data_IF_464229756202
#
_entry.id   IF_464229756202
#
_cell.length_a   1.000
_cell.length_b   1.000
_cell.length_c   1.000
_cell.angle_alpha   90.00
_cell.angle_beta   90.00
_cell.angle_gamma   90.00
#
_symmetry.space_group_name_H-M   'P 1'
#
loop_
_entity.id
_entity.type
_entity.pdbx_description
1 polymer ?
#
# COMPACT_ATOMS: atom_id res chain seq x y z
N UNK A 1 -24.54 9.71 16.99
CA UNK A 1 -23.68 9.45 15.71
C UNK A 1 -23.36 10.82 15.56
N UNK A 2 -21.77 11.68 15.22
CA UNK A 2 -21.68 12.82 14.83
C UNK A 2 -22.64 13.07 13.60
N UNK A 3 -23.12 12.40 12.65
CA UNK A 3 -23.78 13.02 11.74
C UNK A 3 -25.06 13.62 12.34
N UNK A 4 -26.01 12.79 13.34
CA UNK A 4 -26.98 12.96 14.39
C UNK A 4 -27.48 14.34 14.94
N UNK A 5 -25.86 14.41 15.18
CA UNK A 5 -25.63 16.18 15.85
C UNK A 5 -24.85 16.94 15.35
N UNK A 6 -24.72 16.71 13.95
CA UNK A 6 -24.10 17.13 12.97
C UNK A 6 -23.29 17.71 13.10
N UNK A 7 -22.29 17.26 13.25
CA UNK A 7 -20.66 17.22 14.52
C UNK A 7 -20.01 16.90 13.11
N UNK A 8 -18.58 17.43 12.77
CA UNK A 8 -18.03 17.48 10.78
C UNK A 8 -16.66 16.97 11.61
N UNK A 9 -16.27 15.80 11.90
CA UNK A 9 -14.72 15.55 12.66
C UNK A 9 -14.06 15.36 11.52
N UNK A 10 -13.10 15.29 11.29
CA UNK A 10 -12.23 14.63 10.87
C UNK A 10 -11.66 12.97 11.16
N UNK A 11 -11.95 12.07 10.33
CA UNK A 11 -11.82 10.76 10.41
C UNK A 11 -10.00 10.22 10.17
N UNK A 12 -8.97 10.13 10.88
CA UNK A 12 -8.04 9.15 10.60
C UNK A 12 -7.81 7.72 10.74
N UNK A 13 -7.89 6.97 9.37
CA UNK A 13 -7.38 5.73 9.18
C UNK A 13 -6.23 4.92 8.85
N UNK A 14 -6.02 4.21 9.26
CA UNK A 14 -4.89 2.90 8.21
C UNK A 14 -5.64 2.09 7.25
N UNK A 15 -4.82 1.95 6.11
CA UNK A 15 -5.48 1.33 4.68
C UNK A 15 -5.77 0.00 5.12
N UNK A 16 -5.94 -0.54 6.32
CA UNK A 16 -6.84 -1.60 6.61
C UNK A 16 -8.27 -0.95 7.41
N UNK A 17 -8.21 -0.21 7.42
CA UNK A 17 -9.76 0.30 7.86
C UNK A 17 -10.39 0.58 6.78
N UNK A 18 -10.05 0.20 5.54
CA UNK A 18 -11.16 0.29 4.08
C UNK A 18 -10.81 -0.79 3.09
N UNK A 19 -12.27 -1.06 3.03
CA UNK A 19 -12.34 -2.42 1.69
C UNK A 19 -13.59 -1.95 1.21
N UNK A 20 -14.24 -2.83 -0.28
CA UNK A 20 -15.08 -2.70 -0.98
C UNK A 20 -16.22 -2.24 -0.33
N UNK A 21 -16.63 -3.11 1.10
CA UNK A 21 -18.24 -2.90 1.22
C UNK A 21 -17.81 -1.33 2.28
N UNK A 22 -16.84 -1.05 2.93
CA UNK A 22 -16.46 0.12 3.73
C UNK A 22 -17.42 1.34 3.12
N UNK A 23 -16.81 1.70 2.07
CA UNK A 23 -17.49 2.10 0.90
C UNK A 23 -18.88 2.24 0.77
N UNK A 24 -19.88 1.54 0.70
CA UNK A 24 -20.67 0.87 0.67
C UNK A 24 -21.53 1.40 1.81
N UNK A 25 -21.06 0.52 3.09
CA UNK A 25 -21.67 0.99 4.33
C UNK A 25 -21.03 2.91 4.65
N UNK A 26 -20.23 3.33 4.15
CA UNK A 26 -19.98 4.65 4.50
C UNK A 26 -20.45 5.57 3.62
N UNK A 27 -21.42 5.17 2.61
CA UNK A 27 -22.12 6.16 1.87
C UNK A 27 -22.95 7.20 2.20
N UNK A 28 -23.09 8.47 2.15
CA UNK A 28 -23.60 9.61 2.77
C UNK A 28 -22.78 10.36 4.01
N UNK A 29 -21.83 8.97 4.86
CA UNK A 29 -20.74 9.31 6.15
C UNK A 29 -20.09 9.55 5.56
N UNK A 30 -18.98 9.43 5.12
CA UNK A 30 -17.64 9.30 5.03
C UNK A 30 -17.41 10.81 4.30
N UNK A 31 -18.17 11.36 2.51
CA UNK A 31 -17.78 12.42 2.34
C UNK A 31 -16.41 12.10 1.75
N UNK A 32 -15.63 13.63 2.61
CA UNK A 32 -14.48 13.94 2.15
C UNK A 32 -13.79 14.00 3.41
N UNK A 33 -14.25 13.40 4.25
CA UNK A 33 -13.71 13.55 5.87
C UNK A 33 -12.56 12.27 6.24
N UNK A 34 -12.13 11.77 5.02
CA UNK A 34 -11.38 10.51 5.80
C UNK A 34 -10.23 10.75 5.46
N UNK A 35 -9.32 10.69 6.16
CA UNK A 35 -7.37 10.60 5.62
C UNK A 35 -7.02 9.26 6.36
N UNK A 36 -6.23 8.77 5.31
CA UNK A 36 -5.84 7.46 5.54
C UNK A 36 -3.98 7.94 5.65
N UNK A 37 -3.41 6.94 6.33
CA UNK A 37 -1.82 6.67 6.12
C UNK A 37 -2.03 5.63 5.40
N UNK A 38 -1.18 5.74 4.36
CA UNK A 38 -0.82 4.28 3.19
C UNK A 38 0.03 4.36 3.21
N UNK A 39 1.24 2.85 3.21
CA UNK A 39 2.27 2.54 2.96
C UNK A 39 2.37 2.68 1.26
N UNK A 40 1.54 2.78 0.26
CA UNK A 40 1.46 2.11 -1.04
C UNK A 40 1.19 3.17 -2.08
N UNK A 41 1.93 2.92 -3.61
CA UNK A 41 1.33 3.74 -4.82
C UNK A 41 0.19 3.79 -4.94
N UNK A 42 -0.45 4.87 -5.80
CA UNK A 42 -1.86 5.03 -5.86
C UNK A 42 -1.63 5.71 -7.70
N UNK A 43 -2.92 4.56 -7.95
CA UNK A 43 -3.34 5.10 -9.60
C UNK A 43 -2.72 6.44 -10.33
N UNK A 44 -2.71 7.27 -8.91
CA UNK A 44 -2.59 8.72 -9.75
C UNK A 44 -0.70 8.75 -10.12
N UNK A 45 -0.21 8.38 -8.95
CA UNK A 45 1.22 7.96 -9.05
C UNK A 45 2.12 7.87 -10.49
N UNK A 46 1.10 7.18 -11.23
CA UNK A 46 1.55 6.62 -12.05
C UNK A 46 2.95 5.63 -12.58
N UNK A 47 3.40 5.29 -11.18
CA UNK A 47 4.51 4.10 -11.23
C UNK A 47 4.28 2.66 -11.92
N UNK A 48 5.54 2.28 -11.95
CA UNK A 48 6.22 1.32 -12.99
C UNK A 48 4.94 -0.22 -12.60
N UNK A 49 4.91 -0.32 -10.66
CA UNK A 49 4.53 -0.86 -10.47
C UNK A 49 3.34 -1.31 -10.49
N UNK A 50 2.42 -0.13 -10.77
CA UNK A 50 0.82 0.56 -10.62
C UNK A 50 0.53 -0.74 -12.24
N UNK A 51 1.56 -0.50 -13.25
CA UNK A 51 0.93 -1.15 -14.69
C UNK A 51 0.48 -3.28 -14.39
N UNK A 52 1.68 -3.14 -13.22
CA UNK A 52 1.40 -4.43 -12.96
C UNK A 52 -0.16 -4.83 -12.02
N UNK A 53 -0.48 -3.58 -11.14
CA UNK A 53 -1.86 -3.46 -11.23
C UNK A 53 -3.07 -3.63 -11.84
N UNK A 54 -2.97 -2.83 -12.66
CA UNK A 54 -3.50 -2.56 -14.18
C UNK A 54 -4.07 -4.10 -14.48
N UNK A 55 -2.32 -4.79 -15.19
CA UNK A 55 -2.54 -6.20 -16.02
C UNK A 55 -3.58 -6.77 -15.05
N UNK A 56 -3.34 -6.88 -13.51
CA UNK A 56 -3.78 -7.92 -12.90
C UNK A 56 -5.24 -7.65 -12.90
N UNK A 57 -5.99 -6.24 -12.50
CA UNK A 57 -7.03 -6.06 -12.70
C UNK A 57 -7.86 -6.33 -14.06
N UNK A 58 -6.89 -6.36 -15.23
CA UNK A 58 -7.83 -6.73 -16.88
C UNK A 58 -7.90 -8.01 -16.93
N UNK A 59 -6.71 -8.43 -16.16
CA UNK A 59 -6.60 -10.26 -16.34
C UNK A 59 -7.41 -11.20 -15.93
N UNK A 60 -8.03 -10.81 -14.30
CA UNK A 60 -8.48 -11.72 -13.41
C UNK A 60 -9.97 -10.92 -13.13
N UNK A 61 -10.11 -9.39 -13.27
CA UNK A 61 -11.45 -8.85 -13.22
C UNK A 61 -12.17 -9.05 -11.60
N UNK A 62 -11.44 -9.42 -10.74
CA UNK A 62 -12.23 -9.50 -9.65
C UNK A 62 -12.31 -8.52 -8.94
N UNK A 63 -11.71 -7.12 -9.30
CA UNK A 63 -12.18 -5.62 -8.97
C UNK A 63 -12.07 -4.72 -9.90
N UNK A 64 -13.13 -3.84 -9.79
CA UNK A 64 -13.60 -2.71 -10.35
C UNK A 64 -12.75 -1.72 -10.55
N UNK A 65 -12.32 -1.36 -9.54
CA UNK A 65 -11.60 -0.30 -9.43
C UNK A 65 -9.95 -0.59 -8.52
N UNK A 66 -9.36 0.69 -7.65
CA UNK A 66 -8.42 0.66 -7.15
C UNK A 66 -8.99 -0.15 -5.55
N UNK A 67 -8.18 -1.20 -5.18
CA UNK A 67 -8.52 -1.62 -3.82
C UNK A 67 -7.67 -1.86 -2.68
N UNK A 68 -7.48 -1.89 -1.27
CA UNK A 68 -6.44 -1.59 -0.64
C UNK A 68 -5.92 -3.01 -0.30
N UNK A 69 -7.05 -4.19 0.01
CA UNK A 69 -6.67 -4.85 0.37
C UNK A 69 -6.18 -6.11 -1.10
N UNK A 70 -6.41 -6.08 -2.36
CA UNK A 70 -5.85 -5.96 -3.72
C UNK A 70 -4.63 -5.51 -3.85
N UNK A 71 -4.57 -4.58 -3.46
CA UNK A 71 -2.99 -4.10 -3.48
C UNK A 71 -2.03 -5.23 -2.52
N UNK A 72 -2.40 -5.08 -1.43
CA UNK A 72 -1.63 -5.30 -0.29
C UNK A 72 -1.91 -6.89 -1.15
N UNK A 73 -2.19 -7.33 -1.17
CA UNK A 73 -1.83 -8.97 -1.87
C UNK A 73 -0.92 -8.97 -3.15
N UNK A 74 -1.27 -8.01 -3.62
CA UNK A 74 -0.20 -7.88 -5.02
C UNK A 74 1.29 -7.42 -4.16
N UNK A 75 1.13 -6.79 -3.19
CA UNK A 75 2.81 -6.44 -2.86
C UNK A 75 3.36 -7.71 -2.16
N UNK A 76 2.61 -8.44 -1.09
CA UNK A 76 3.02 -9.61 -0.93
C UNK A 76 3.40 -10.61 -1.86
N UNK A 77 2.79 -10.43 -2.60
CA UNK A 77 3.17 -11.63 -4.41
C UNK A 77 4.62 -11.11 -4.79
N UNK A 78 4.27 -9.83 -5.53
CA UNK A 78 5.47 -9.61 -5.62
C UNK A 78 6.80 -9.95 -4.88
N UNK A 79 7.24 -9.55 -3.45
CA UNK A 79 8.04 -9.56 -2.84
C UNK A 79 8.50 -10.80 -2.54
N UNK A 80 7.41 -11.64 -2.29
CA UNK A 80 7.73 -13.22 -2.81
C UNK A 80 8.06 -13.94 -3.67
N UNK A 81 7.34 -13.58 -4.65
CA UNK A 81 8.00 -13.90 -5.95
C UNK A 81 9.77 -13.68 -6.10
N UNK A 82 10.13 -12.52 -5.80
CA UNK A 82 11.45 -12.11 -5.83
C UNK A 82 12.70 -13.05 -5.28
N UNK A 83 11.83 -13.16 -3.71
CA UNK A 83 12.50 -14.03 -2.72
C UNK A 83 12.74 -15.90 -2.77
N UNK A 84 11.73 -15.95 -3.96
CA UNK A 84 12.08 -17.30 -4.60
C UNK A 84 12.57 -17.50 -5.51
N UNK A 85 12.18 -16.39 -6.27
CA UNK A 85 13.52 -16.51 -7.52
C UNK A 85 15.27 -16.41 -7.25
N UNK A 86 15.66 -15.13 -6.26
CA UNK A 86 16.86 -15.62 -5.61
C UNK A 86 17.07 -16.33 -4.86
N UNK A 87 16.19 -17.19 -4.24
CA UNK A 87 16.50 -18.39 -3.41
C UNK A 87 16.87 -19.61 -4.28
N UNK A 88 15.76 -19.69 -5.21
CA UNK A 88 16.41 -20.63 -6.36
C UNK A 88 17.28 -20.44 -6.68
N UNK A 89 18.05 -19.37 -7.28
CA UNK A 89 19.13 -18.90 -8.27
C UNK A 89 20.75 -18.67 -7.30
N UNK A 90 20.52 -18.86 -6.32
CA UNK A 90 21.82 -18.69 -4.97
C UNK A 90 21.61 -20.20 -4.41
N UNK A 91 20.71 -21.09 -4.22
CA UNK A 91 20.84 -22.26 -3.36
C UNK A 91 20.80 -23.63 -4.42
N UNK A 92 19.73 -23.31 -5.53
CA UNK A 92 18.80 -24.41 -6.44
C UNK A 92 17.10 -24.99 -5.55
N UNK A 93 17.25 -24.69 -4.09
CA UNK A 93 16.85 -25.32 -3.30
C UNK A 93 15.53 -24.38 -2.69
N UNK A 94 14.41 -24.25 -2.84
CA UNK A 94 13.34 -23.36 -2.29
C UNK A 94 12.58 -23.87 -0.85
N UNK A 95 13.08 -23.63 0.34
CA UNK A 95 12.80 -23.99 1.78
C UNK A 95 12.65 -22.35 2.44
N UNK A 96 12.03 -22.65 3.33
CA UNK A 96 11.85 -21.56 5.03
C UNK A 96 13.31 -20.81 4.54
N UNK A 97 14.51 -21.69 5.15
CA UNK A 97 16.01 -20.96 5.44
C UNK A 97 16.05 -20.27 3.78
N UNK A 98 16.16 -20.89 2.78
CA UNK A 98 17.06 -20.23 1.31
C UNK A 98 15.67 -18.98 1.34
N UNK A 99 14.60 -18.66 1.62
CA UNK A 99 13.34 -17.97 1.42
C UNK A 99 13.82 -16.92 2.40
N UNK A 100 14.23 -16.72 3.56
CA UNK A 100 14.33 -16.10 4.43
C UNK A 100 15.83 -15.48 4.03
N UNK A 101 16.62 -16.23 3.67
CA UNK A 101 18.06 -15.55 3.15
C UNK A 101 18.08 -15.09 1.99
N UNK A 102 16.63 -14.98 1.45
CA UNK A 102 16.74 -14.49 -0.11
C UNK A 102 15.99 -12.93 0.20
N UNK A 103 15.13 -12.83 1.48
CA UNK A 103 14.54 -11.47 1.79
C UNK A 103 15.30 -10.82 2.76
N UNK A 104 16.10 -11.66 3.58
CA UNK A 104 17.37 -10.77 4.35
C UNK A 104 18.03 -9.98 3.44
N UNK A 105 18.44 -10.56 2.11
CA UNK A 105 19.27 -10.01 1.34
C UNK A 105 18.72 -8.92 0.31
N UNK A 106 17.50 -8.47 0.48
CA UNK A 106 16.52 -7.29 -0.22
C UNK A 106 17.09 -6.36 0.70
N UNK A 107 17.50 -4.94 0.08
CA UNK A 107 18.56 -3.76 0.28
C UNK A 107 17.99 -2.84 0.08
N UNK A 108 16.86 -1.82 0.47
CA UNK A 108 16.80 -0.78 -0.92
C UNK A 108 16.02 -1.51 -1.98
N UNK A 109 15.46 -3.08 -1.85
CA UNK A 109 14.79 -3.36 -3.09
C UNK A 109 13.78 -2.72 -3.57
N UNK A 110 13.39 -2.15 -4.59
CA UNK A 110 12.80 -1.37 -5.46
C UNK A 110 11.72 -2.25 -6.18
N UNK A 111 10.26 -1.91 -6.12
CA UNK A 111 9.43 -2.72 -6.75
C UNK A 111 8.30 -2.35 -7.76
N UNK A 112 9.13 -0.74 -8.26
CA UNK A 112 8.45 0.18 -9.51
C UNK A 112 7.48 1.23 -8.53
N UNK A 113 7.77 1.28 -7.36
CA UNK A 113 6.95 2.45 -6.58
C UNK A 113 5.63 2.04 -6.57
N UNK A 114 5.17 0.67 -6.77
CA UNK A 114 4.04 0.32 -6.49
C UNK A 114 3.82 0.41 -4.47
N UNK A 115 4.94 0.15 -3.78
CA UNK A 115 5.16 0.63 -2.47
C UNK A 115 6.17 1.04 -1.87
N UNK A 116 6.64 1.52 -1.10
CA UNK A 116 8.44 1.92 -0.55
C UNK A 116 8.79 0.64 -0.91
N UNK A 117 10.24 1.57 -1.41
CA UNK A 117 11.59 0.58 -1.48
C UNK A 117 11.65 -0.51 -0.20
N UNK A 118 11.72 -1.82 0.14
CA UNK A 118 12.35 -2.64 1.30
C UNK A 118 13.50 -3.15 1.37
N UNK A 119 13.76 -3.31 2.78
CA UNK A 119 14.83 -3.55 3.41
C UNK A 119 14.45 -5.15 4.67
N UNK A 120 15.23 -6.07 4.26
CA UNK A 120 14.85 -7.14 5.46
C UNK A 120 16.02 -7.60 6.19
N UNK A 121 16.59 -7.01 7.60
CA UNK A 121 17.73 -7.75 8.19
C UNK A 121 17.30 -9.19 8.90
N UNK A 122 18.43 -9.90 9.26
CA UNK A 122 18.36 -10.85 10.12
C UNK A 122 16.96 -10.41 11.26
N UNK A 123 17.53 -9.10 11.89
CA UNK A 123 17.13 -8.36 13.33
C UNK A 123 15.84 -7.66 12.83
N UNK A 124 15.19 -7.50 11.66
CA UNK A 124 14.41 -6.60 11.30
C UNK A 124 13.37 -7.20 10.13
N UNK A 125 12.22 -7.07 10.06
CA UNK A 125 11.88 -7.83 9.33
C UNK A 125 10.34 -7.14 9.03
N UNK A 126 10.45 -6.01 9.35
CA UNK A 126 9.27 -4.83 8.75
C UNK A 126 9.22 -4.50 7.10
N UNK A 127 10.57 -4.14 6.53
CA UNK A 127 10.64 -4.18 5.02
C UNK A 127 10.47 -2.69 5.13
N UNK A 128 9.51 -2.05 5.66
CA UNK A 128 9.83 -0.53 5.35
C UNK A 128 8.86 0.24 6.46
N UNK A 129 9.17 1.37 6.77
CA UNK A 129 9.19 2.28 7.69
C UNK A 129 8.25 3.97 6.84
N UNK A 130 7.91 3.93 5.56
CA UNK A 130 7.86 4.78 4.90
C UNK A 130 6.17 4.61 4.73
N UNK A 131 5.45 5.78 4.75
CA UNK A 131 4.18 5.82 4.66
C UNK A 131 3.70 7.53 3.66
N UNK A 132 2.61 7.90 3.48
CA UNK A 132 2.17 8.94 3.15
C UNK A 132 0.58 9.10 3.80
N UNK A 133 0.15 10.55 4.04
CA UNK A 133 -1.31 10.67 3.86
C UNK A 133 -1.76 10.73 2.64
N UNK A 134 -3.22 10.22 2.63
CA UNK A 134 -4.08 10.05 1.46
C UNK A 134 -5.46 10.84 2.06
N UNK A 135 -6.03 11.40 1.05
CA UNK A 135 -7.88 11.58 1.26
C UNK A 135 -8.14 10.10 0.06
N UNK A 136 -9.36 9.67 1.19
CA UNK A 136 -10.01 8.98 0.45
C UNK A 136 -11.67 9.27 0.46
N UNK A 137 -11.71 9.02 -0.86
CA UNK A 137 -12.92 10.10 -1.39
C UNK A 137 -14.05 8.74 -1.46
N UNK A 138 -15.75 9.20 -0.73
CA UNK A 138 -16.63 8.37 -1.14
C UNK A 138 -17.06 7.50 -2.35
N UNK A 139 -16.60 7.90 -3.69
CA UNK A 139 -16.41 7.12 -4.43
C UNK A 139 -15.44 5.70 -4.77
N UNK A 140 -14.68 5.63 -3.31
CA UNK A 140 -13.62 4.64 -3.32
C UNK A 140 -12.57 5.20 -3.97
N UNK A 141 -11.87 6.48 -4.23
CA UNK A 141 -10.89 6.68 -5.13
C UNK A 141 -10.03 7.63 -3.82
N UNK A 142 -8.76 7.33 -3.83
CA UNK A 142 -7.93 7.75 -3.36
C UNK A 142 -7.14 8.84 -4.18
N UNK A 143 -6.38 9.48 -3.06
CA UNK A 143 -5.56 11.38 -3.69
C UNK A 143 -4.60 11.22 -2.85
N UNK A 144 -3.45 11.48 -3.08
CA UNK A 144 -2.02 11.71 -1.89
C UNK A 144 -2.24 13.06 -1.61
N UNK A 145 -2.20 13.22 -0.42
CA UNK A 145 -2.19 14.54 0.43
C UNK A 145 -0.90 14.92 1.21
N UNK A 146 0.20 13.87 1.22
CA UNK A 146 1.39 14.50 1.32
C UNK A 146 2.79 13.63 0.36
N UNK A 147 4.11 13.89 0.26
CA UNK A 147 4.64 12.63 0.17
C UNK A 147 5.13 11.39 0.66
N UNK A 148 5.51 10.50 0.40
CA UNK A 148 6.21 9.80 1.24
C UNK A 148 6.88 10.21 2.01
N UNK A 149 7.13 9.56 3.46
CA UNK A 149 7.95 9.93 4.63
C UNK A 149 8.18 9.01 5.78
N UNK A 150 9.53 8.92 6.32
CA UNK A 150 9.08 7.86 7.61
C UNK A 150 9.07 9.56 8.77
N UNK A 151 8.01 8.37 9.53
CA UNK A 151 7.60 9.42 10.84
C UNK A 151 8.66 9.94 11.77
N UNK A 152 8.72 10.94 12.27
CA UNK A 152 10.19 11.25 13.59
C UNK A 152 11.59 11.93 12.55
N UNK A 153 11.61 11.22 11.72
CA UNK A 153 12.74 11.56 10.59
C UNK A 153 12.93 12.64 9.41
N UNK A 154 12.06 12.00 8.88
CA UNK A 154 11.28 13.02 7.17
C UNK A 154 10.31 14.26 7.60
N UNK A 155 10.64 15.32 6.67
CA UNK A 155 9.71 16.49 6.53
C UNK A 155 8.12 16.11 5.78
N UNK A 156 7.44 16.30 6.37
CA UNK A 156 6.29 15.92 5.61
C UNK A 156 6.13 17.39 4.71
N UNK A 157 5.51 17.00 3.68
CA UNK A 157 5.38 18.15 2.98
C UNK A 157 3.86 17.43 1.82
N UNK A 158 3.10 18.98 1.70
CA UNK A 158 2.34 18.82 1.10
C UNK A 158 1.57 18.52 -0.04
N UNK A 159 1.20 17.91 -1.02
CA UNK A 159 1.18 18.23 -2.73
C UNK A 159 -0.28 18.67 -2.27
N UNK A 160 0.32 20.21 -3.22
CA UNK A 160 -0.67 21.18 -3.61
C UNK A 160 -1.28 20.27 -4.76
N UNK A 161 -2.94 20.81 -5.10
CA UNK A 161 -3.75 20.19 -5.82
C UNK A 161 -3.47 21.05 -7.02
#
# INVERSE_FOLDING_TARGET
>A
SADRIKYNPLFLGTWTSTDPDFFKMGKGLIRDRLIMQFPGGLPSDKSKGMDVMKELWKRYKTVNSFDASYWEGVVVGMIMERAFIRAYEKSKVINPQTINAAMESMKNEDFGGLFPAVTYTKDNHEGSFTARMVRVKEDGTYSPLTNFYVPGKDKVQMIKK
#
